data_IF_937416529325
#
_entry.id   IF_937416529325
#
_cell.length_a   1.000
_cell.length_b   1.000
_cell.length_c   1.000
_cell.angle_alpha   90.00
_cell.angle_beta   90.00
_cell.angle_gamma   90.00
#
_symmetry.space_group_name_H-M   'P 1'
#
loop_
_entity.id
_entity.type
_entity.pdbx_description
1 polymer ?
#
# COMPACT_ATOMS: atom_id res chain seq x y z
N UNK A 1 25.16 -6.36 -14.15
CA UNK A 1 23.75 -6.65 -14.01
C UNK A 1 23.56 -6.30 -12.47
N UNK A 2 23.03 -5.46 -12.04
CA UNK A 2 22.95 -5.12 -10.39
C UNK A 2 21.69 -6.02 -10.09
N UNK A 3 22.12 -7.20 -8.90
CA UNK A 3 21.05 -8.10 -8.57
C UNK A 3 20.07 -7.19 -7.63
N UNK A 4 18.42 -6.95 -8.19
CA UNK A 4 17.92 -6.32 -8.42
C UNK A 4 17.20 -6.84 -6.33
N UNK A 5 17.46 -7.14 -5.41
CA UNK A 5 16.85 -6.97 -3.73
C UNK A 5 15.66 -6.83 -3.50
N UNK A 6 14.67 -7.43 -3.65
CA UNK A 6 13.66 -7.00 -3.15
C UNK A 6 13.66 -6.83 -1.36
N UNK A 7 13.03 -5.34 -0.83
CA UNK A 7 12.84 -5.25 0.40
C UNK A 7 14.34 -4.50 1.02
N UNK A 8 14.44 -3.44 -0.05
CA UNK A 8 15.40 -2.51 0.26
C UNK A 8 14.83 -1.06 0.19
N UNK A 9 15.33 -0.27 1.37
CA UNK A 9 15.17 1.38 0.80
C UNK A 9 14.09 1.39 2.16
N UNK A 10 13.43 2.57 2.46
CA UNK A 10 12.02 3.13 3.34
C UNK A 10 10.95 2.43 2.41
N UNK A 11 10.72 1.44 3.43
CA UNK A 11 9.25 0.63 3.33
C UNK A 11 8.36 0.77 4.18
N UNK A 12 7.54 1.71 4.44
CA UNK A 12 6.36 2.31 5.09
C UNK A 12 4.96 1.68 5.23
N UNK A 13 4.57 1.11 6.38
CA UNK A 13 3.43 0.59 6.80
C UNK A 13 2.40 1.51 6.67
N UNK A 14 1.56 1.64 5.78
CA UNK A 14 0.23 2.75 5.55
C UNK A 14 -0.95 2.28 6.54
N UNK A 15 -1.67 3.61 6.98
CA UNK A 15 -3.00 3.33 7.15
C UNK A 15 -4.15 2.77 6.47
N UNK A 16 -4.99 2.25 6.89
CA UNK A 16 -6.14 1.76 5.31
C UNK A 16 -7.51 3.06 5.67
N UNK A 17 -7.36 4.23 5.03
CA UNK A 17 -8.42 5.24 4.85
C UNK A 17 -9.53 4.29 4.51
N UNK A 18 -10.43 4.57 4.81
CA UNK A 18 -11.80 4.26 4.90
C UNK A 18 -13.17 5.46 4.67
N UNK A 19 -14.40 5.07 4.27
CA UNK A 19 -15.37 6.04 4.04
C UNK A 19 -15.75 5.92 5.00
N UNK A 20 -16.99 6.94 4.77
CA UNK A 20 -17.79 7.07 6.07
C UNK A 20 -18.72 5.93 6.70
N UNK A 21 -18.95 5.17 5.57
CA UNK A 21 -19.63 3.90 5.44
C UNK A 21 -18.64 2.41 5.97
N UNK A 22 -17.62 3.00 6.71
CA UNK A 22 -16.45 2.16 6.48
C UNK A 22 -16.10 0.73 5.49
N UNK A 23 -16.26 1.68 4.51
CA UNK A 23 -15.72 0.70 3.10
C UNK A 23 -14.44 1.35 2.72
N UNK A 24 -13.65 0.33 2.43
CA UNK A 24 -12.02 1.07 2.17
C UNK A 24 -12.09 2.42 0.94
N UNK A 25 -11.39 3.09 0.91
CA UNK A 25 -11.50 4.38 0.18
C UNK A 25 -9.95 4.39 -0.62
N UNK A 26 -10.24 3.13 -2.02
CA UNK A 26 -8.81 3.25 -2.59
C UNK A 26 -8.86 4.35 -3.37
N UNK A 27 -9.38 5.25 -3.55
CA UNK A 27 -8.90 6.21 -4.34
C UNK A 27 -7.97 7.08 -3.41
N UNK A 28 -8.63 7.55 -2.21
CA UNK A 28 -7.33 7.96 -0.75
C UNK A 28 -5.95 7.57 -0.70
N UNK A 29 -5.92 5.92 -0.69
CA UNK A 29 -5.14 5.09 -0.59
C UNK A 29 -4.22 5.06 -1.69
N UNK A 30 -4.68 5.48 -2.67
CA UNK A 30 -3.91 5.48 -3.81
C UNK A 30 -2.85 7.00 -4.45
N UNK A 31 -3.69 8.20 -3.81
CA UNK A 31 -3.50 9.27 -3.39
C UNK A 31 -2.21 9.14 -2.50
N UNK A 32 -2.45 8.71 -0.89
CA UNK A 32 -1.72 8.43 -0.59
C UNK A 32 -0.25 7.41 -0.96
N UNK A 33 -0.20 6.58 -1.17
CA UNK A 33 0.81 5.75 -1.69
C UNK A 33 1.72 6.39 -2.70
N UNK A 34 0.98 7.49 -3.85
CA UNK A 34 1.78 7.82 -4.98
C UNK A 34 2.51 9.32 -3.81
N UNK A 35 1.48 10.35 -3.07
CA UNK A 35 2.68 10.71 -2.35
C UNK A 35 3.88 10.69 -1.16
N UNK A 36 3.70 9.28 -0.94
CA UNK A 36 4.93 8.26 -0.32
C UNK A 36 6.08 8.42 -1.35
N UNK A 37 5.77 7.82 -2.32
CA UNK A 37 6.39 7.44 -3.41
C UNK A 37 7.04 9.20 -3.93
N UNK A 38 6.50 10.08 -3.75
CA UNK A 38 6.91 11.51 -4.16
C UNK A 38 7.85 12.01 -2.99
N UNK A 39 7.70 11.52 -1.42
CA UNK A 39 8.73 11.79 -0.46
C UNK A 39 9.84 11.00 -0.70
N UNK A 40 10.15 9.98 -1.39
CA UNK A 40 11.15 9.08 -1.28
C UNK A 40 11.37 7.76 -0.53
N UNK A 41 9.69 7.30 -0.44
CA UNK A 41 9.45 6.25 0.33
C UNK A 41 9.87 5.11 -0.99
N UNK A 42 10.87 3.90 -0.71
CA UNK A 42 10.66 3.35 -1.70
C UNK A 42 9.77 2.30 -1.88
N UNK A 43 8.65 1.98 -1.03
CA UNK A 43 7.62 1.28 -0.88
C UNK A 43 6.57 0.94 -0.18
N UNK A 44 5.54 0.61 0.05
CA UNK A 44 4.43 0.40 1.26
C UNK A 44 3.88 -0.95 1.39
N UNK A 45 3.36 -1.06 2.36
CA UNK A 45 3.45 -2.12 3.25
C UNK A 45 1.89 -2.14 3.87
N UNK A 46 1.19 -2.48 2.86
CA UNK A 46 -0.36 -1.96 3.49
C UNK A 46 -0.71 -3.84 4.06
N UNK A 47 -2.57 -2.98 4.63
CA UNK A 47 -2.74 -4.36 5.68
C UNK A 47 -1.91 -4.93 6.66
N UNK A 48 -0.89 -4.17 7.45
CA UNK A 48 -0.56 -4.53 8.44
C UNK A 48 -1.52 -3.94 9.55
N UNK A 49 -0.50 -4.49 11.05
CA UNK A 49 -1.51 -4.01 12.29
C UNK A 49 -1.85 -2.56 12.19
N UNK A 50 -0.99 -1.09 11.47
CA UNK A 50 -0.75 -0.22 11.41
C UNK A 50 -2.39 0.24 9.95
N UNK A 51 -2.64 -0.84 9.31
CA UNK A 51 -3.63 -1.02 7.95
C UNK A 51 -4.88 -2.00 8.25
N UNK A 52 -4.70 -2.04 9.87
CA UNK A 52 -6.25 -2.49 10.31
C UNK A 52 -6.31 -4.42 9.87
N UNK A 53 -5.68 -4.83 9.54
CA UNK A 53 -5.33 -5.74 9.18
C UNK A 53 -6.09 -7.16 9.99
N UNK A 54 -6.16 -7.02 11.52
CA UNK A 54 -6.81 -8.19 12.24
C UNK A 54 -8.91 -7.45 12.07
N UNK A 55 -9.21 -6.43 11.65
CA UNK A 55 -10.25 -6.02 11.39
C UNK A 55 -11.10 -6.45 9.82
N UNK A 56 -10.36 -6.43 9.17
CA UNK A 56 -10.30 -7.12 7.55
C UNK A 56 -10.80 -8.17 7.40
N UNK A 57 -12.11 -8.18 6.74
CA UNK A 57 -12.51 -9.25 5.79
C UNK A 57 -11.56 -9.55 4.39
N UNK A 58 -11.40 -11.14 4.40
CA UNK A 58 -10.59 -11.42 2.80
C UNK A 58 -10.47 -10.55 1.74
N UNK A 59 -11.55 -10.26 0.98
CA UNK A 59 -12.36 -9.78 0.13
C UNK A 59 -12.19 -8.26 0.34
N UNK A 60 -12.11 -7.14 1.02
CA UNK A 60 -12.09 -5.57 1.43
C UNK A 60 -10.72 -5.40 1.66
N UNK A 61 -9.42 -6.38 1.87
CA UNK A 61 -8.07 -6.18 1.88
C UNK A 61 -7.51 -5.51 0.40
N UNK A 62 -7.07 -4.58 0.02
CA UNK A 62 -6.64 -3.93 -1.14
C UNK A 62 -4.83 -4.77 -1.35
N UNK A 63 -5.22 -4.99 -2.20
CA UNK A 63 -3.80 -6.07 -2.74
C UNK A 63 -4.06 -7.52 -2.15
N UNK A 64 -5.56 -7.97 -2.29
CA UNK A 64 -5.14 -9.14 -2.41
C UNK A 64 -4.08 -9.98 -2.65
N UNK A 65 -3.95 -9.83 -4.24
CA UNK A 65 -2.41 -10.19 -5.20
C UNK A 65 -1.23 -10.30 -4.16
N UNK A 66 -0.96 -11.38 -4.05
CA UNK A 66 0.22 -11.86 -2.82
C UNK A 66 1.56 -10.60 -3.79
N UNK A 67 1.20 -9.76 -4.72
CA UNK A 67 2.47 -9.26 -5.05
C UNK A 67 2.70 -7.87 -4.88
N UNK A 68 3.71 -7.58 -4.61
CA UNK A 68 3.79 -5.85 -4.39
C UNK A 68 3.60 -5.66 -5.67
N UNK A 69 3.01 -4.13 -4.99
CA UNK A 69 2.33 -3.26 -6.28
C UNK A 69 4.02 -2.56 -6.80
N UNK A 70 3.80 -2.98 -8.48
CA UNK A 70 4.84 -2.76 -9.21
C UNK A 70 5.52 -1.17 -9.15
N UNK A 71 6.25 -0.42 -8.99
CA UNK A 71 6.28 1.27 -8.84
C UNK A 71 6.15 1.74 -10.06
N UNK A 72 5.50 1.10 -11.19
CA UNK A 72 4.92 1.43 -12.79
C UNK A 72 3.46 2.06 -12.29
N UNK A 73 3.06 1.22 -11.38
CA UNK A 73 1.35 1.18 -11.20
C UNK A 73 0.82 2.21 -10.19
N UNK A 74 2.13 3.06 -9.86
CA UNK A 74 1.63 4.15 -8.99
C UNK A 74 1.77 5.56 -9.60
N UNK A 75 2.12 5.50 -11.66
CA UNK A 75 2.22 6.61 -12.08
C UNK A 75 1.36 6.14 -13.65
N UNK A 76 0.14 6.68 -13.05
CA UNK A 76 -1.04 6.79 -14.23
C UNK A 76 -2.03 7.82 -13.56
#
# INVERSE_FOLDING_TARGET
>A
MTVHRPWRGVLVATALPLTADLAVDHDKFAEHCAWLVEQGCDGVVPNGSLGEYQVLTPRSAPGSSRRPCPPSAARG
#
